data_IF_370708378372
#
_entry.id   IF_370708378372
#
_cell.length_a   1.000
_cell.length_b   1.000
_cell.length_c   1.000
_cell.angle_alpha   90.00
_cell.angle_beta   90.00
_cell.angle_gamma   90.00
#
_symmetry.space_group_name_H-M   'P 1'
#
loop_
_entity.id
_entity.type
_entity.pdbx_description
1 polymer ?
#
# COMPACT_ATOMS: atom_id res chain seq x y z
N UNK A 1 48.07 -26.68 -19.73
CA UNK A 1 47.13 -27.11 -19.93
C UNK A 1 46.57 -26.06 -18.62
N UNK A 2 45.38 -24.77 -19.51
CA UNK A 2 45.18 -23.73 -18.72
C UNK A 2 43.65 -23.85 -17.86
N UNK A 3 44.10 -23.48 -16.55
CA UNK A 3 42.80 -23.41 -15.42
C UNK A 3 42.89 -21.76 -14.97
N UNK A 4 41.70 -20.97 -15.61
CA UNK A 4 41.67 -19.77 -15.55
C UNK A 4 40.40 -19.78 -14.35
N UNK A 5 40.36 -20.10 -13.22
CA UNK A 5 38.75 -19.82 -12.49
C UNK A 5 38.54 -18.66 -12.63
N UNK A 6 37.19 -18.67 -13.44
CA UNK A 6 36.63 -17.21 -13.17
C UNK A 6 35.27 -17.13 -11.43
N UNK A 7 36.26 -16.20 -10.93
CA UNK A 7 35.46 -15.77 -9.52
C UNK A 7 34.92 -14.73 -10.05
N UNK A 8 33.93 -14.53 -10.49
CA UNK A 8 32.98 -13.40 -10.12
C UNK A 8 31.55 -13.54 -9.61
N UNK A 9 31.89 -14.40 -8.32
CA UNK A 9 30.71 -14.12 -7.31
C UNK A 9 30.77 -12.11 -6.41
N UNK A 10 30.22 -11.94 -7.19
CA UNK A 10 30.10 -10.39 -6.48
C UNK A 10 29.04 -10.16 -5.62
N UNK A 11 29.49 -10.84 -4.11
CA UNK A 11 28.62 -10.59 -2.85
C UNK A 11 28.62 -9.28 -3.06
N UNK A 12 27.01 -9.05 -3.06
CA UNK A 12 27.00 -7.56 -3.09
C UNK A 12 26.17 -7.99 -1.00
N UNK A 13 27.01 -6.83 -0.10
CA UNK A 13 26.74 -7.00 0.87
C UNK A 13 25.49 -6.57 1.09
N UNK A 14 24.66 -7.50 1.86
CA UNK A 14 23.38 -6.21 1.77
C UNK A 14 23.56 -4.77 2.69
N UNK A 15 22.95 -3.63 2.01
CA UNK A 15 22.77 -2.66 2.22
C UNK A 15 22.27 -2.71 3.81
N UNK A 16 22.79 -1.99 4.84
CA UNK A 16 21.95 -1.81 6.18
C UNK A 16 20.86 -1.43 5.77
N UNK A 17 19.68 -1.77 6.22
CA UNK A 17 18.45 -1.53 6.34
C UNK A 17 18.15 -0.43 7.14
N UNK A 18 18.16 0.98 6.01
CA UNK A 18 18.15 2.53 7.10
C UNK A 18 17.11 2.39 8.25
N UNK A 19 16.97 2.27 8.99
CA UNK A 19 15.79 2.13 10.17
C UNK A 19 14.79 3.36 10.37
N UNK A 20 13.91 2.97 9.09
CA UNK A 20 12.65 3.86 8.50
C UNK A 20 11.85 4.44 10.04
N UNK A 21 12.22 5.38 10.30
CA UNK A 21 11.33 6.32 11.52
C UNK A 21 10.16 6.68 10.56
N UNK A 22 9.62 6.35 9.50
CA UNK A 22 8.63 6.34 8.62
C UNK A 22 7.68 5.37 8.67
N UNK A 23 8.03 4.47 9.45
CA UNK A 23 6.31 3.61 9.24
C UNK A 23 5.71 3.64 10.48
N UNK A 24 6.12 4.15 11.72
CA UNK A 24 4.89 5.32 12.92
C UNK A 24 3.52 6.29 11.86
N UNK A 25 4.44 6.65 11.67
CA UNK A 25 4.07 8.18 10.96
C UNK A 25 2.67 7.84 9.41
N UNK A 26 3.26 6.88 9.07
CA UNK A 26 2.33 6.28 8.48
C UNK A 26 1.27 5.36 8.64
N UNK A 27 1.70 4.27 9.65
CA UNK A 27 0.57 3.44 10.15
C UNK A 27 -0.63 4.22 11.18
N UNK A 28 -0.39 5.30 11.76
CA UNK A 28 -1.16 6.81 11.92
C UNK A 28 -1.99 7.43 10.89
N UNK A 29 -1.55 7.37 9.91
CA UNK A 29 -2.53 8.22 8.94
C UNK A 29 -3.07 7.20 8.02
N UNK A 30 -2.81 6.00 8.38
CA UNK A 30 -4.06 4.70 7.93
C UNK A 30 -5.13 5.05 8.87
N UNK A 31 -4.23 4.49 10.03
CA UNK A 31 -5.80 4.46 11.20
C UNK A 31 -6.58 5.87 11.31
N UNK A 32 -6.17 7.32 11.00
CA UNK A 32 -7.05 8.34 11.14
C UNK A 32 -7.92 7.69 9.89
N UNK A 33 -7.10 7.67 8.72
CA UNK A 33 -7.75 7.54 7.45
C UNK A 33 -9.28 6.46 7.44
N UNK A 34 -9.00 5.56 8.49
CA UNK A 34 -9.77 4.53 8.04
C UNK A 34 -10.88 5.03 9.26
N UNK A 35 -10.48 5.87 10.39
CA UNK A 35 -11.36 5.96 11.04
C UNK A 35 -12.34 7.22 10.89
N UNK A 36 -11.96 7.76 9.40
CA UNK A 36 -12.96 9.13 8.57
C UNK A 36 -13.74 7.87 7.84
N UNK A 37 -13.25 7.07 7.22
CA UNK A 37 -14.15 6.12 6.01
C UNK A 37 -15.10 5.29 7.17
N UNK A 38 -14.80 5.06 8.13
CA UNK A 38 -16.23 4.28 9.07
C UNK A 38 -16.86 5.52 9.55
N UNK A 39 -16.53 7.08 9.64
CA UNK A 39 -17.57 7.64 9.95
C UNK A 39 -18.55 8.45 9.17
N UNK A 40 -17.61 7.66 7.66
CA UNK A 40 -18.11 8.34 6.29
C UNK A 40 -18.21 7.30 5.08
N UNK A 41 -19.11 6.37 5.35
CA UNK A 41 -19.29 5.35 4.45
C UNK A 41 -19.34 6.06 2.69
N UNK A 42 -19.38 6.71 2.92
CA UNK A 42 -19.79 7.70 1.38
C UNK A 42 -17.95 7.76 0.40
N UNK A 43 -17.52 7.68 1.40
CA UNK A 43 -15.55 8.33 1.18
C UNK A 43 -15.16 6.83 0.70
N UNK A 44 -15.78 6.10 0.40
CA UNK A 44 -15.57 4.42 -0.39
C UNK A 44 -15.05 4.72 -1.73
N UNK A 45 -15.96 5.94 -2.27
CA UNK A 45 -15.98 6.25 -3.48
C UNK A 45 -14.87 6.80 -4.17
N UNK A 46 -13.97 7.87 -3.03
CA UNK A 46 -12.93 8.55 -2.98
C UNK A 46 -11.61 7.02 -2.90
N UNK A 47 -11.60 6.48 -2.20
CA UNK A 47 -10.28 5.01 -2.38
C UNK A 47 -10.85 4.43 -4.15
N UNK A 48 -12.09 4.15 -4.94
CA UNK A 48 -12.24 3.92 -5.59
C UNK A 48 -11.69 4.32 -6.79
N UNK A 49 -11.91 6.34 -6.80
CA UNK A 49 -11.69 6.85 -7.88
C UNK A 49 -10.03 6.77 -7.64
N UNK A 50 -9.25 6.52 -6.50
CA UNK A 50 -8.07 6.75 -6.31
C UNK A 50 -7.33 5.51 -6.59
N UNK A 51 -7.52 4.20 -6.87
CA UNK A 51 -7.21 3.10 -7.35
C UNK A 51 -7.68 3.15 -9.05
N UNK A 52 -8.36 3.62 -9.14
CA UNK A 52 -8.25 3.75 -10.91
C UNK A 52 -7.59 4.94 -11.26
N UNK A 53 -7.32 5.48 -10.36
CA UNK A 53 -6.55 7.13 -11.13
C UNK A 53 -5.30 6.34 -10.83
N UNK A 54 -4.25 5.19 -10.09
CA UNK A 54 -3.49 5.22 -10.02
C UNK A 54 -3.10 4.20 -11.05
N UNK A 55 -4.05 3.22 -11.36
CA UNK A 55 -4.48 2.09 -12.35
C UNK A 55 -3.84 2.52 -13.69
N UNK A 56 -4.36 3.76 -13.91
CA UNK A 56 -4.34 4.60 -15.09
C UNK A 56 -2.75 5.07 -15.64
N UNK A 57 -1.84 4.65 -14.51
CA UNK A 57 -0.29 5.58 -15.00
C UNK A 57 0.36 4.05 -15.94
N UNK A 58 1.26 4.59 -16.57
CA UNK A 58 1.77 4.17 -17.87
C UNK A 58 2.97 3.20 -17.05
N UNK A 59 3.47 4.05 -15.84
CA UNK A 59 5.25 3.17 -15.42
C UNK A 59 5.01 2.45 -14.76
N UNK A 60 3.55 2.35 -13.62
CA UNK A 60 2.86 1.98 -12.77
C UNK A 60 3.78 0.06 -12.47
N UNK A 61 4.26 0.21 -11.36
CA UNK A 61 5.29 -1.04 -11.38
C UNK A 61 4.55 -2.54 -10.94
N UNK A 62 4.88 -3.52 -11.31
CA UNK A 62 3.99 -4.94 -11.47
C UNK A 62 3.99 -4.97 -9.75
N UNK A 63 4.47 -4.74 -8.98
CA UNK A 63 3.90 -4.75 -7.36
C UNK A 63 2.68 -4.13 -6.57
N UNK A 64 3.08 -2.42 -7.60
CA UNK A 64 2.11 -1.86 -7.46
C UNK A 64 0.77 -2.34 -8.27
N UNK A 65 0.48 -2.26 -9.36
CA UNK A 65 -0.19 -3.28 -10.27
C UNK A 65 -0.82 -4.37 -9.52
N UNK A 66 -0.45 -5.12 -9.04
CA UNK A 66 -0.83 -6.18 -8.34
C UNK A 66 -1.53 -6.03 -7.18
N UNK A 67 -1.01 -4.93 -5.99
CA UNK A 67 -1.51 -4.36 -5.06
C UNK A 67 -3.24 -3.71 -5.27
N UNK A 68 -3.13 -2.98 -6.40
CA UNK A 68 -4.43 -2.18 -7.13
C UNK A 68 -5.21 -3.30 -7.08
N UNK A 69 -5.05 -4.43 -7.96
CA UNK A 69 -5.68 -5.64 -8.68
C UNK A 69 -6.47 -6.87 -6.60
N UNK A 70 -5.87 -6.27 -5.95
CA UNK A 70 -6.11 -6.80 -4.56
C UNK A 70 -7.34 -5.57 -3.84
N UNK A 71 -6.87 -4.82 -3.87
CA UNK A 71 -7.86 -3.71 -3.54
C UNK A 71 -9.08 -3.67 -4.38
N UNK A 72 -8.84 -3.67 -5.48
CA UNK A 72 -9.98 -4.03 -6.49
C UNK A 72 -10.95 -4.96 -6.31
N UNK A 73 -10.61 -6.01 -5.71
CA UNK A 73 -11.22 -7.29 -5.13
C UNK A 73 -12.02 -7.26 -3.92
N UNK A 74 -10.98 -6.57 -2.99
CA UNK A 74 -11.57 -6.50 -1.63
C UNK A 74 -12.61 -5.06 -1.76
N UNK A 75 -13.20 -4.37 -2.43
CA UNK A 75 -14.10 -3.43 -2.67
C UNK A 75 -14.79 -3.96 -3.64
N UNK A 76 -14.95 -4.70 -4.40
CA UNK A 76 -15.89 -5.82 -4.76
C UNK A 76 -16.58 -6.41 -4.34
N UNK A 77 -15.64 -7.38 -2.98
CA UNK A 77 -16.21 -7.94 -1.89
C UNK A 77 -17.47 -7.39 -1.05
N UNK A 78 -16.65 -6.23 -0.52
CA UNK A 78 -17.28 -5.52 0.57
C UNK A 78 -17.23 -4.27 0.26
N UNK A 79 -18.36 -3.59 0.79
CA UNK A 79 -18.63 -1.78 0.70
C UNK A 79 -18.94 -1.86 1.92
N UNK A 80 -18.57 -2.60 3.40
CA UNK A 80 -18.71 -2.22 4.72
C UNK A 80 -17.13 -1.59 4.65
N UNK A 81 -17.22 0.10 5.58
CA UNK A 81 -15.84 0.45 6.13
C UNK A 81 -15.05 0.11 7.16
N UNK A 82 -16.37 -1.10 8.24
CA UNK A 82 -15.95 -1.69 9.07
C UNK A 82 -14.99 -2.96 8.86
N UNK A 83 -15.56 -3.52 7.96
CA UNK A 83 -14.79 -4.89 7.06
C UNK A 83 -13.71 -4.60 6.33
N UNK A 84 -13.76 -3.39 5.34
CA UNK A 84 -12.45 -2.95 5.05
C UNK A 84 -11.49 -2.09 5.94
N UNK A 85 -11.69 -1.81 6.88
CA UNK A 85 -10.66 -1.26 7.72
C UNK A 85 -9.98 -2.79 8.54
N UNK A 86 -10.98 -3.81 8.95
CA UNK A 86 -10.43 -4.78 9.92
C UNK A 86 -9.40 -5.47 8.48
N UNK A 87 -10.05 -5.41 7.27
CA UNK A 87 -8.56 -6.42 6.32
C UNK A 87 -7.63 -5.61 6.24
N UNK A 88 -7.54 -3.96 6.12
CA UNK A 88 -6.45 -3.29 6.17
C UNK A 88 -5.45 -3.12 7.22
N UNK A 89 -5.83 -3.80 8.49
CA UNK A 89 -5.23 -3.44 9.76
C UNK A 89 -4.59 -5.06 9.86
N UNK A 90 -5.31 -6.29 9.10
CA UNK A 90 -5.08 -7.28 10.02
C UNK A 90 -3.67 -8.01 9.80
N UNK A 91 -2.70 -8.74 10.39
CA UNK A 91 -1.48 -9.33 10.46
C UNK A 91 -1.47 -10.04 9.10
N UNK A 92 -2.35 -9.84 8.15
CA UNK A 92 -2.05 -10.97 6.90
C UNK A 92 -0.86 -10.42 5.95
N UNK A 93 -0.52 -11.05 5.26
CA UNK A 93 -0.13 -10.50 4.02
C UNK A 93 -0.75 -9.31 3.17
N UNK A 94 -2.04 -9.87 2.79
CA UNK A 94 -2.96 -9.12 2.06
C UNK A 94 -3.13 -7.31 3.49
N UNK A 95 -2.82 -7.16 4.61
CA UNK A 95 -3.16 -5.94 5.18
C UNK A 95 -1.81 -5.23 5.47
N UNK A 96 -0.52 -6.18 5.18
CA UNK A 96 0.97 -5.66 5.22
C UNK A 96 1.04 -4.93 4.09
N UNK A 97 0.24 -5.47 2.67
CA UNK A 97 0.27 -4.76 1.15
C UNK A 97 -0.37 -3.83 1.19
N UNK A 98 -1.42 -4.24 1.71
CA UNK A 98 -2.22 -2.51 1.82
C UNK A 98 -1.79 -1.03 2.50
N UNK A 99 -0.97 -1.68 3.63
CA UNK A 99 -0.35 -1.19 4.34
C UNK A 99 0.57 0.37 3.36
N UNK A 100 1.44 -0.55 2.61
CA UNK A 100 2.30 0.04 2.06
C UNK A 100 2.18 0.48 0.91
N UNK A 101 0.87 0.77 0.80
CA UNK A 101 0.08 1.81 -0.44
C UNK A 101 -1.11 2.69 0.13
N UNK A 102 -0.43 3.87 1.57
CA UNK A 102 -1.50 5.06 1.98
C UNK A 102 -1.64 5.94 1.40
N UNK A 103 -1.12 5.86 0.16
CA UNK A 103 -1.51 7.08 -1.24
C UNK A 103 -3.50 6.82 -1.82
N UNK A 104 -3.45 5.11 -1.55
CA UNK A 104 -5.30 5.30 -1.97
C UNK A 104 -5.73 5.46 -1.07
N UNK A 105 -5.50 5.97 0.92
CA UNK A 105 -6.77 6.61 1.21
C UNK A 105 -6.91 7.97 0.92
N UNK A 106 -6.28 8.76 0.06
CA UNK A 106 -5.55 10.15 0.05
C UNK A 106 -7.05 10.95 0.31
N UNK A 107 -7.24 11.94 0.55
CA UNK A 107 -8.80 12.38 0.29
C UNK A 107 -9.89 11.56 1.17
N UNK A 108 -9.37 10.78 1.96
CA UNK A 108 -10.40 10.09 2.98
C UNK A 108 -11.05 10.78 4.38
N UNK A 109 -9.64 11.66 4.88
CA UNK A 109 -9.66 12.28 5.72
C UNK A 109 -9.82 13.64 4.93
N UNK A 110 -10.81 14.68 4.85
CA UNK A 110 -10.36 16.28 4.48
C UNK A 110 -9.43 16.45 5.69
N UNK A 111 -8.44 16.40 5.70
CA UNK A 111 -7.39 17.00 5.09
C UNK A 111 -7.10 18.05 4.64
N UNK A 112 -7.69 19.18 5.07
CA UNK A 112 -7.52 20.68 4.18
C UNK A 112 -6.06 20.80 5.08
N UNK A 113 -4.96 20.47 4.81
CA UNK A 113 -3.78 20.42 5.05
C UNK A 113 -3.55 21.89 4.15
N UNK A 114 -4.16 23.23 4.34
CA UNK A 114 -3.41 24.38 3.86
C UNK A 114 -2.50 24.39 3.42
#
# INVERSE_FOLDING_TARGET
MSQTRYDFIRHRSPRPRRQRHTATSTLQYIERALACLQAQPEKISVIRDNVTHYEAQPHLPKAARNALKRFQYVLAVTDDPQEIARWILEDSEEGRKFRQFPLLLKGVCDDEDN
#
